data_IF_544782733126
#
_entry.id   IF_544782733126
#
_cell.length_a   1.000
_cell.length_b   1.000
_cell.length_c   1.000
_cell.angle_alpha   90.00
_cell.angle_beta   90.00
_cell.angle_gamma   90.00
#
_symmetry.space_group_name_H-M   'P 1'
#
loop_
_entity.id
_entity.type
_entity.pdbx_description
1 polymer ?
#
# COMPACT_ATOMS: atom_id res chain seq x y z
N UNK A 1 -10.19 12.27 20.94
CA UNK A 1 -10.86 11.56 21.17
C UNK A 1 -11.28 10.56 19.96
N UNK A 2 -12.17 11.36 19.01
CA UNK A 2 -12.98 10.80 17.56
C UNK A 2 -12.32 10.24 16.40
N UNK A 3 -11.31 11.04 15.91
CA UNK A 3 -10.00 10.90 14.95
C UNK A 3 -9.47 9.48 15.28
N UNK A 4 -8.81 9.22 16.10
CA UNK A 4 -8.26 8.26 16.48
C UNK A 4 -9.04 6.86 16.62
N UNK A 5 -10.29 6.82 16.91
CA UNK A 5 -11.07 5.67 16.55
C UNK A 5 -11.35 5.51 14.86
N UNK A 6 -11.53 6.64 14.27
CA UNK A 6 -11.69 6.53 12.82
C UNK A 6 -10.73 5.77 12.19
N UNK A 7 -9.49 6.46 12.65
CA UNK A 7 -8.41 6.17 11.95
C UNK A 7 -7.98 4.91 12.08
N UNK A 8 -8.32 4.28 13.59
CA UNK A 8 -7.83 2.25 13.80
C UNK A 8 -9.33 1.74 13.23
N UNK A 9 -10.36 1.98 12.57
CA UNK A 9 -11.50 1.31 12.07
C UNK A 9 -10.82 1.49 10.49
N UNK A 10 -10.35 2.18 10.08
CA UNK A 10 -10.06 2.55 8.86
C UNK A 10 -8.88 1.56 8.18
N UNK A 11 -7.93 1.66 9.62
CA UNK A 11 -6.30 0.41 9.44
C UNK A 11 -7.00 -0.57 9.31
N UNK A 12 -8.25 -0.99 9.95
CA UNK A 12 -8.73 -2.75 9.96
C UNK A 12 -9.49 -2.86 8.62
N UNK A 13 -9.50 -1.79 8.19
CA UNK A 13 -10.18 -1.95 6.73
C UNK A 13 -9.79 -2.51 6.08
N UNK A 14 -8.36 -1.51 5.74
CA UNK A 14 -7.13 -1.57 4.66
C UNK A 14 -6.85 -2.79 4.81
N UNK A 15 -5.89 -3.37 6.70
CA UNK A 15 -5.43 -4.51 6.57
C UNK A 15 -6.36 -5.88 6.02
N UNK A 16 -8.07 -5.53 6.48
CA UNK A 16 -8.85 -6.87 5.90
C UNK A 16 -8.52 -7.31 4.30
N UNK A 17 -8.23 -5.61 3.51
CA UNK A 17 -8.43 -6.13 2.00
C UNK A 17 -7.23 -6.29 1.82
N UNK A 18 -5.64 -5.78 2.01
CA UNK A 18 -4.51 -6.39 1.90
C UNK A 18 -4.23 -8.16 2.47
N UNK A 19 -4.69 -8.31 2.99
CA UNK A 19 -4.78 -9.90 3.72
C UNK A 19 -5.40 -10.51 2.25
N UNK A 20 -6.09 -10.06 2.17
CA UNK A 20 -6.76 -11.42 0.75
C UNK A 20 -5.63 -11.58 -0.24
N UNK A 21 -4.77 -10.77 -0.67
CA UNK A 21 -3.52 -10.78 -1.39
C UNK A 21 -2.51 -11.04 -0.74
N UNK A 22 -2.07 -11.69 0.79
CA UNK A 22 -1.31 -11.83 1.33
C UNK A 22 -0.21 -10.63 1.61
N UNK A 23 -0.86 -9.42 1.64
CA UNK A 23 0.15 -8.26 1.76
C UNK A 23 -0.39 -8.08 3.34
N UNK A 24 1.08 -7.78 3.84
CA UNK A 24 1.33 -7.32 5.68
C UNK A 24 1.39 -5.61 5.28
N UNK A 25 0.80 -5.08 6.33
CA UNK A 25 0.68 -3.52 6.46
C UNK A 25 1.79 -3.53 8.26
N UNK A 26 2.92 -3.53 7.62
CA UNK A 26 3.66 -3.27 8.75
C UNK A 26 3.75 -2.13 9.32
N UNK A 27 4.34 -0.93 8.73
CA UNK A 27 4.21 0.20 9.54
C UNK A 27 3.25 1.11 9.19
N UNK A 28 2.63 1.41 9.35
CA UNK A 28 2.13 3.49 8.69
C UNK A 28 2.42 4.48 10.35
N UNK A 29 2.97 5.69 9.53
CA UNK A 29 3.31 6.30 10.37
C UNK A 29 2.76 7.96 9.47
N UNK A 30 2.70 8.87 9.94
CA UNK A 30 2.53 10.31 8.92
C UNK A 30 3.82 9.97 7.86
N UNK A 31 3.52 10.29 6.91
CA UNK A 31 4.54 10.79 5.60
C UNK A 31 5.29 8.92 5.33
N UNK A 32 5.21 7.55 5.92
CA UNK A 32 5.68 6.23 5.70
C UNK A 32 4.96 5.05 5.66
N UNK A 33 4.21 4.42 4.19
CA UNK A 33 3.81 3.12 4.71
C UNK A 33 4.92 2.16 4.53
N UNK A 34 4.60 1.09 5.01
CA UNK A 34 5.36 -0.14 4.76
C UNK A 34 4.69 -1.26 4.68
N UNK A 35 4.68 -2.17 3.59
CA UNK A 35 3.90 -3.40 3.43
C UNK A 35 4.61 -4.23 3.08
N UNK A 36 4.56 -5.69 3.28
CA UNK A 36 5.20 -6.64 2.93
C UNK A 36 4.45 -8.04 2.47
N UNK A 37 4.88 -8.27 0.95
CA UNK A 37 4.44 -9.53 0.83
C UNK A 37 5.21 -10.85 0.50
N UNK A 38 5.58 -12.26 0.76
CA UNK A 38 6.12 -12.76 0.25
C UNK A 38 5.87 -13.41 -1.49
N UNK A 39 5.08 -12.69 -2.07
CA UNK A 39 4.89 -12.84 -3.75
C UNK A 39 5.60 -12.05 -4.53
N UNK A 40 6.18 -11.06 -3.62
CA UNK A 40 7.00 -10.05 -4.38
C UNK A 40 7.98 -10.36 -4.81
N UNK A 41 8.98 -11.46 -3.30
CA UNK A 41 10.40 -12.06 -3.77
C UNK A 41 10.16 -13.07 -5.27
N UNK A 42 9.05 -13.58 -5.80
CA UNK A 42 8.94 -14.33 -6.68
C UNK A 42 8.74 -13.63 -8.05
N UNK A 43 7.33 -12.63 -7.84
CA UNK A 43 6.81 -11.99 -8.98
C UNK A 43 7.75 -10.56 -9.23
N UNK A 44 8.43 -10.34 -10.00
CA UNK A 44 9.54 -9.08 -10.08
C UNK A 44 8.61 -8.62 -10.86
N UNK A 45 7.73 -8.66 -12.01
CA UNK A 45 6.81 -7.87 -12.68
C UNK A 45 5.64 -7.53 -11.91
N UNK A 46 5.37 -8.32 -10.74
CA UNK A 46 4.19 -7.61 -10.55
C UNK A 46 4.43 -6.60 -8.96
N UNK A 47 5.58 -7.17 -8.70
CA UNK A 47 6.05 -5.69 -7.74
C UNK A 47 6.62 -4.51 -8.67
N UNK A 48 7.00 -4.65 -10.05
CA UNK A 48 7.71 -3.36 -10.36
C UNK A 48 6.96 -2.32 -11.05
N UNK A 49 5.19 -3.11 -11.44
CA UNK A 49 4.59 -2.39 -12.12
C UNK A 49 3.70 -1.99 -10.74
N UNK A 50 3.53 -2.48 -9.36
CA UNK A 50 2.90 -1.99 -8.53
C UNK A 50 4.03 -0.55 -8.05
N UNK A 51 4.98 -0.92 -7.87
CA UNK A 51 6.03 0.68 -7.46
C UNK A 51 5.98 1.48 -8.54
N UNK A 52 6.12 1.55 -9.77
CA UNK A 52 5.42 2.47 -10.87
C UNK A 52 4.11 3.34 -10.94
N UNK A 53 2.96 2.65 -10.66
CA UNK A 53 2.23 2.47 -10.74
C UNK A 53 1.62 3.41 -9.41
N UNK A 54 2.58 3.46 -8.48
CA UNK A 54 2.45 4.23 -7.06
C UNK A 54 3.52 5.31 -6.79
N UNK A 55 3.85 5.61 -7.64
CA UNK A 55 4.79 6.90 -7.97
C UNK A 55 4.44 7.58 -8.61
N UNK A 56 3.22 7.35 -9.64
CA UNK A 56 2.59 8.15 -10.21
C UNK A 56 1.58 9.40 -9.70
N UNK A 57 1.71 8.58 -7.94
CA UNK A 57 0.75 9.00 -7.46
C UNK A 57 0.68 10.94 -7.21
N UNK A 58 -0.10 11.48 -7.11
CA UNK A 58 0.38 13.16 -6.56
C UNK A 58 1.14 13.01 -5.53
N UNK A 59 0.53 12.42 -4.46
CA UNK A 59 1.42 12.59 -2.79
C UNK A 59 2.32 11.75 -2.81
N UNK A 60 2.84 10.70 -3.33
CA UNK A 60 3.86 10.13 -3.20
C UNK A 60 5.31 10.58 -3.47
N UNK A 61 6.02 10.32 -3.04
CA UNK A 61 7.11 10.88 -3.57
C UNK A 61 8.05 9.95 -3.85
N UNK A 62 8.33 9.03 -3.06
CA UNK A 62 8.93 7.36 -3.13
C UNK A 62 7.74 6.24 -3.39
N UNK A 63 8.60 5.30 -3.57
CA UNK A 63 8.02 4.00 -3.69
C UNK A 63 9.18 3.26 -3.93
N UNK A 64 9.66 2.62 -2.59
CA UNK A 64 11.36 1.72 -2.68
C UNK A 64 10.67 -0.31 -2.31
N UNK A 65 11.01 -0.47 -3.29
CA UNK A 65 11.09 -2.23 -3.06
C UNK A 65 12.40 -2.79 -2.47
N UNK A 66 12.42 -3.80 -1.30
CA UNK A 66 13.47 -4.81 -1.08
C UNK A 66 13.54 -6.03 -1.30
N UNK A 67 13.65 -6.34 -1.95
CA UNK A 67 13.78 -8.03 -2.29
C UNK A 67 14.16 -9.08 -1.21
N UNK A 68 15.13 -8.65 -0.65
CA UNK A 68 15.29 -9.73 0.40
C UNK A 68 14.63 -9.66 1.56
N UNK A 69 13.93 -8.72 1.40
CA UNK A 69 12.65 -8.88 2.79
C UNK A 69 11.07 -9.20 2.17
N UNK A 70 11.04 -8.82 0.87
CA UNK A 70 9.46 -8.69 0.55
C UNK A 70 8.85 -7.44 0.70
N UNK A 71 9.82 -6.43 1.36
CA UNK A 71 9.08 -5.37 1.78
C UNK A 71 9.39 -4.12 0.59
N UNK A 72 7.94 -3.11 0.64
CA UNK A 72 7.73 -2.30 0.15
C UNK A 72 7.54 -0.80 0.68
N UNK A 73 8.75 0.18 1.06
CA UNK A 73 8.38 1.61 1.43
C UNK A 73 8.07 2.32 0.64
N UNK A 74 6.54 3.20 1.48
CA UNK A 74 5.92 4.00 0.01
C UNK A 74 6.28 5.04 1.34
N UNK A 75 7.05 6.47 0.97
CA UNK A 75 7.31 7.79 1.63
C UNK A 75 6.50 8.79 0.48
N UNK A 76 5.20 9.63 1.51
CA UNK A 76 4.50 10.17 0.89
C UNK A 76 4.02 11.75 1.77
N UNK A 77 3.90 12.59 0.98
CA UNK A 77 3.25 14.14 1.68
C UNK A 77 1.98 13.97 2.98
N UNK A 78 2.58 13.66 3.96
CA UNK A 78 1.75 13.44 4.83
C UNK A 78 0.86 14.94 5.79
N UNK A 79 1.36 15.84 5.05
CA UNK A 79 0.45 17.43 5.31
C UNK A 79 -0.85 17.45 4.41
N UNK A 80 -0.59 16.48 3.14
CA UNK A 80 -2.27 16.64 2.25
C UNK A 80 -2.66 15.38 2.48
N UNK A 81 -2.58 14.13 3.07
CA UNK A 81 -3.19 13.19 3.73
C UNK A 81 -4.18 13.16 4.67
N UNK A 82 -4.84 14.64 4.15
CA UNK A 82 -5.97 14.95 4.97
C UNK A 82 -7.17 13.94 5.14
N UNK A 83 -7.61 12.99 3.82
CA UNK A 83 -8.42 12.58 3.67
C UNK A 83 -7.92 10.97 3.18
N UNK A 84 -8.91 9.94 3.91
CA UNK A 84 -8.83 8.77 3.95
C UNK A 84 -8.93 8.25 1.89
N UNK A 85 -9.02 9.06 1.17
CA UNK A 85 -9.20 8.94 -0.45
C UNK A 85 -8.49 8.60 -0.81
N UNK A 86 -7.45 9.11 -0.59
CA UNK A 86 -5.95 8.96 -1.43
C UNK A 86 -5.08 7.68 -1.21
N UNK A 87 -5.36 7.09 0.43
CA UNK A 87 -4.70 5.94 1.06
C UNK A 87 -5.40 4.99 0.25
N UNK A 88 -7.24 5.23 0.39
CA UNK A 88 -7.87 4.52 -0.27
C UNK A 88 -7.98 3.92 -1.96
N UNK A 89 -7.12 5.05 -3.06
CA UNK A 89 -6.84 4.90 -3.90
C UNK A 89 -5.67 4.32 -4.18
N UNK A 90 -4.45 4.28 -3.19
CA UNK A 90 -3.39 3.30 -3.55
C UNK A 90 -4.13 1.83 -3.37
N UNK A 91 -4.47 1.35 -2.46
CA UNK A 91 -5.48 -0.06 -2.26
C UNK A 91 -6.13 -0.46 -3.61
N UNK A 92 -6.95 0.40 -4.54
CA UNK A 92 -7.63 0.11 -5.74
C UNK A 92 -6.91 0.00 -6.89
N UNK A 93 -5.22 0.74 -6.44
CA UNK A 93 -4.45 -0.06 -7.42
C UNK A 93 -3.86 -1.19 -7.52
N UNK A 94 -3.63 -1.73 -6.01
CA UNK A 94 -3.35 -2.87 -5.89
C UNK A 94 -4.36 -3.90 -6.02
N UNK A 95 -5.11 -3.58 -6.20
CA UNK A 95 -7.01 -4.47 -5.61
C UNK A 95 -6.95 -5.07 -7.45
N UNK A 96 -7.02 -3.77 -8.06
CA UNK A 96 -6.94 -3.78 -9.69
C UNK A 96 -6.00 -5.10 -10.07
N UNK A 97 -4.65 -4.46 -10.06
CA UNK A 97 -3.00 -5.21 -10.30
C UNK A 97 -2.70 -6.88 -9.83
N UNK A 98 -3.93 -6.63 -8.65
CA UNK A 98 -4.08 -8.46 -8.02
C UNK A 98 -5.11 -8.78 -8.41
N UNK A 99 -6.16 -8.40 -9.18
CA UNK A 99 -7.22 -8.70 -9.78
C UNK A 99 -6.77 -9.24 -11.32
N UNK A 100 -6.26 -8.66 -12.12
CA UNK A 100 -5.96 -8.74 -13.31
C UNK A 100 -4.80 -9.77 -13.42
N UNK A 101 -3.95 -9.92 -12.86
CA UNK A 101 -2.58 -10.70 -12.73
C UNK A 101 -3.09 -11.81 -12.43
N UNK A 102 -4.02 -12.79 -10.78
CA UNK A 102 -4.87 -13.52 -10.67
C UNK A 102 -5.88 -14.02 -11.00
N UNK A 103 -7.08 -13.00 -12.07
CA UNK A 103 -8.27 -13.59 -12.54
C UNK A 103 -8.95 -14.09 -11.08
N UNK A 104 -8.84 -12.80 -10.19
CA UNK A 104 -9.82 -13.05 -8.91
C UNK A 104 -10.66 -12.05 -8.62
#
# INVERSE_FOLDING_TARGET
>A
MIGKITEKVMLSHVEKRLRKYNIQLVHFVPGRLRLKSSLWKEDDDLIHILVCELKEQVLVYDAQFTKGTGSLLITYDASHVGDMKELQSWFDIMDALYKQRFYI
#
